data_IF_000476957400
#
_entry.id   IF_000476957400
#
_cell.length_a   1.000
_cell.length_b   1.000
_cell.length_c   1.000
_cell.angle_alpha   90.00
_cell.angle_beta   90.00
_cell.angle_gamma   90.00
#
_symmetry.space_group_name_H-M   'P 1'
#
loop_
_entity.id
_entity.type
_entity.pdbx_description
1 polymer ?
#
# COMPACT_ATOMS: atom_id res chain seq x y z
N UNK A 1 2.10 20.79 -57.21
CA UNK A 1 1.07 19.74 -55.86
C UNK A 1 -0.49 19.27 -56.22
N UNK A 2 -0.11 17.96 -56.83
CA UNK A 2 -1.75 17.92 -56.80
C UNK A 2 -2.94 17.59 -56.27
N UNK A 3 -3.89 18.03 -56.50
CA UNK A 3 -5.34 18.96 -55.16
C UNK A 3 -5.72 17.50 -54.62
N UNK A 4 -5.39 16.15 -55.29
CA UNK A 4 -5.61 14.72 -54.72
C UNK A 4 -4.52 14.35 -53.54
N UNK A 5 -3.55 14.71 -53.74
CA UNK A 5 -2.44 14.48 -52.50
C UNK A 5 -2.77 15.30 -51.52
N UNK A 6 -3.28 16.79 -51.74
CA UNK A 6 -3.72 17.57 -50.15
C UNK A 6 -5.02 17.03 -49.60
N UNK A 7 -5.91 16.13 -50.17
CA UNK A 7 -6.78 15.53 -49.95
C UNK A 7 -6.76 14.59 -48.99
N UNK A 8 -5.75 14.13 -49.20
CA UNK A 8 -5.46 12.27 -48.69
C UNK A 8 -4.80 12.87 -47.28
N UNK A 9 -3.63 13.84 -47.40
CA UNK A 9 -3.41 14.50 -46.05
C UNK A 9 -3.96 14.82 -45.33
N UNK A 10 -4.86 15.54 -45.66
CA UNK A 10 -5.87 16.15 -44.43
C UNK A 10 -7.11 15.02 -44.10
N UNK A 11 -7.06 14.01 -44.43
CA UNK A 11 -7.22 12.71 -44.10
C UNK A 11 -7.34 12.00 -42.98
N UNK A 12 -5.69 12.25 -43.17
CA UNK A 12 -4.34 11.33 -42.48
C UNK A 12 -4.38 12.25 -41.60
N UNK A 13 -4.36 13.58 -41.05
CA UNK A 13 -4.13 14.65 -40.36
C UNK A 13 -5.40 14.44 -38.73
N UNK A 14 -6.34 14.19 -39.58
CA UNK A 14 -7.70 14.42 -38.78
C UNK A 14 -8.27 13.08 -38.27
N UNK A 15 -8.08 11.65 -38.95
CA UNK A 15 -7.77 10.35 -38.15
C UNK A 15 -6.91 10.38 -37.29
N UNK A 16 -5.41 10.80 -37.65
CA UNK A 16 -4.19 10.91 -36.72
C UNK A 16 -4.78 11.52 -34.89
N UNK A 17 -4.96 12.91 -34.96
CA UNK A 17 -5.43 13.39 -34.20
C UNK A 17 -6.79 12.89 -33.41
N UNK A 18 -7.63 12.39 -33.83
CA UNK A 18 -8.98 11.46 -32.96
C UNK A 18 -8.76 10.29 -32.41
N UNK A 19 -7.39 9.93 -32.99
CA UNK A 19 -6.64 8.72 -32.01
C UNK A 19 -5.73 8.67 -30.94
N UNK A 20 -5.67 10.49 -30.47
CA UNK A 20 -5.17 11.00 -29.69
C UNK A 20 -5.88 10.48 -28.55
N UNK A 21 -5.72 9.71 -27.57
CA UNK A 21 -6.40 9.15 -27.00
C UNK A 21 -6.96 10.32 -25.39
N UNK A 22 -7.98 10.13 -25.34
CA UNK A 22 -8.59 11.28 -24.02
C UNK A 22 -7.61 10.93 -22.82
N UNK A 23 -6.75 11.88 -22.98
CA UNK A 23 -5.88 11.97 -21.45
C UNK A 23 -7.07 11.75 -20.30
N UNK A 24 -7.29 11.11 -19.90
CA UNK A 24 -8.49 10.93 -18.70
C UNK A 24 -7.62 11.84 -17.65
N UNK A 25 -7.79 13.04 -17.24
CA UNK A 25 -7.64 14.03 -16.38
C UNK A 25 -8.27 13.11 -15.11
N UNK A 26 -7.55 12.60 -14.48
CA UNK A 26 -7.91 12.23 -13.41
C UNK A 26 -7.86 12.73 -11.82
N UNK A 27 -9.06 13.26 -11.99
CA UNK A 27 -9.41 14.75 -11.23
C UNK A 27 -8.59 14.14 -9.74
N UNK A 28 -7.94 15.23 -9.22
CA UNK A 28 -7.69 15.53 -7.58
C UNK A 28 -8.62 16.75 -7.52
N UNK A 29 -9.41 16.79 -7.81
CA UNK A 29 -10.52 18.36 -7.78
C UNK A 29 -11.02 17.75 -6.37
N UNK A 30 -10.90 17.85 -5.28
CA UNK A 30 -11.49 17.90 -3.92
C UNK A 30 -9.60 18.10 -3.01
N UNK A 31 -9.12 19.71 -3.32
CA UNK A 31 -7.86 20.32 -2.14
C UNK A 31 -7.99 21.45 -2.93
N UNK A 32 -8.63 22.56 -1.95
CA UNK A 32 -8.70 23.89 -1.47
C UNK A 32 -9.34 24.88 -2.70
N UNK A 33 -10.39 25.30 -1.99
CA UNK A 33 -11.02 26.08 -1.80
C UNK A 33 -12.00 26.80 -0.53
N UNK A 34 -11.35 27.65 0.40
CA UNK A 34 -12.26 28.27 1.48
C UNK A 34 -12.07 28.08 2.77
N UNK A 35 -11.47 28.86 3.44
CA UNK A 35 -11.07 28.78 4.33
C UNK A 35 -12.73 29.41 5.06
N UNK A 36 -13.46 28.73 6.29
CA UNK A 36 -14.62 29.56 6.82
C UNK A 36 -15.40 28.56 7.12
N UNK A 37 -15.46 27.58 7.90
CA UNK A 37 -16.28 27.44 9.23
C UNK A 37 -15.77 25.98 10.37
N UNK A 38 -15.90 25.55 11.33
CA UNK A 38 -15.38 24.83 11.74
C UNK A 38 -16.43 24.03 12.30
N UNK A 39 -16.81 23.28 10.66
CA UNK A 39 -17.67 22.06 10.89
C UNK A 39 -17.06 21.20 11.47
N UNK A 40 -17.77 20.33 12.81
CA UNK A 40 -17.84 19.65 13.30
C UNK A 40 -18.39 18.32 12.30
N UNK A 41 -17.39 18.16 11.10
CA UNK A 41 -17.48 16.67 10.95
C UNK A 41 -17.48 15.43 11.54
N UNK A 42 -18.47 15.08 12.20
CA UNK A 42 -18.33 13.55 13.31
C UNK A 42 -17.51 12.75 11.83
N UNK A 43 -16.04 12.20 12.04
CA UNK A 43 -15.35 11.46 11.61
C UNK A 43 -16.53 10.29 10.62
N UNK A 44 -16.91 10.92 9.67
CA UNK A 44 -17.17 9.65 8.71
C UNK A 44 -16.34 8.88 7.65
N UNK A 45 -15.31 8.34 8.47
CA UNK A 45 -14.56 7.19 8.55
C UNK A 45 -15.04 5.83 8.57
N UNK A 46 -14.36 4.97 8.28
CA UNK A 46 -14.63 3.81 8.60
C UNK A 46 -14.54 3.48 10.24
N UNK A 47 -15.57 2.61 10.54
CA UNK A 47 -15.35 2.72 11.95
C UNK A 47 -13.53 1.91 12.70
N UNK A 48 -13.27 2.89 13.38
CA UNK A 48 -11.98 2.02 13.59
C UNK A 48 -11.56 2.82 15.30
N UNK A 49 -10.79 1.82 15.73
CA UNK A 49 -10.49 1.81 17.04
C UNK A 49 -9.05 2.55 17.10
N UNK A 50 -9.10 3.70 17.56
CA UNK A 50 -8.09 4.75 17.39
C UNK A 50 -6.92 4.52 16.11
N UNK A 51 -6.99 4.42 15.45
CA UNK A 51 -6.22 3.78 14.22
C UNK A 51 -5.46 2.61 14.47
N UNK A 52 -6.11 2.14 15.34
CA UNK A 52 -5.51 0.74 15.36
C UNK A 52 -5.65 -0.39 14.13
N UNK A 53 -7.51 -0.66 14.25
CA UNK A 53 -7.54 -1.56 12.87
C UNK A 53 -8.78 -0.95 12.56
N UNK A 54 -8.53 -0.35 10.76
CA UNK A 54 -9.74 0.24 10.50
C UNK A 54 -10.70 -0.64 9.77
N UNK A 55 -11.86 -0.24 9.59
CA UNK A 55 -12.69 -1.35 8.99
C UNK A 55 -12.72 -1.25 7.43
N UNK A 56 -12.45 -2.29 6.92
CA UNK A 56 -11.97 -2.63 5.18
C UNK A 56 -13.29 -2.92 4.78
N UNK A 57 -13.40 -2.41 3.33
CA UNK A 57 -14.89 -2.48 2.49
C UNK A 57 -14.28 -3.77 1.57
N UNK A 58 -13.15 -4.35 1.46
CA UNK A 58 -12.61 -5.32 0.89
C UNK A 58 -13.50 -6.44 0.79
N UNK A 59 -13.41 -7.76 0.11
CA UNK A 59 -13.83 -9.05 0.05
C UNK A 59 -13.26 -10.04 0.91
N UNK A 60 -11.40 -9.30 1.35
CA UNK A 60 -10.33 -10.04 1.89
C UNK A 60 -10.04 -9.63 3.12
N UNK A 61 -9.65 -10.26 3.98
CA UNK A 61 -9.25 -9.69 5.57
C UNK A 61 -7.79 -9.64 5.44
N UNK A 62 -8.48 -8.15 5.22
CA UNK A 62 -7.55 -6.89 5.46
C UNK A 62 -7.52 -6.18 7.20
N UNK A 63 -6.65 -5.81 7.57
CA UNK A 63 -6.59 -4.96 8.37
C UNK A 63 -5.26 -3.38 8.25
N UNK A 64 -5.57 -2.81 8.30
CA UNK A 64 -4.90 -1.78 8.53
C UNK A 64 -4.91 -0.89 9.59
N UNK A 65 -3.73 -0.36 9.77
CA UNK A 65 -3.07 0.13 11.27
C UNK A 65 -2.81 2.14 10.32
N UNK A 66 -3.27 3.04 10.91
CA UNK A 66 -3.16 4.30 10.37
C UNK A 66 -1.57 4.69 11.17
N UNK A 67 -1.51 5.74 10.40
CA UNK A 67 -0.24 6.61 11.14
C UNK A 67 -0.31 7.40 12.31
N UNK A 68 -1.62 7.97 12.59
CA UNK A 68 -2.14 8.19 13.92
C UNK A 68 -1.85 7.08 15.31
N UNK A 69 -2.03 6.07 14.93
CA UNK A 69 -1.73 4.91 15.77
C UNK A 69 -0.71 4.49 15.82
N UNK A 70 0.61 4.59 14.66
CA UNK A 70 1.62 4.53 14.92
C UNK A 70 2.15 5.23 15.54
N UNK A 71 2.15 6.25 15.82
CA UNK A 71 3.16 7.36 15.96
C UNK A 71 2.71 7.68 17.48
N UNK A 72 1.82 6.49 18.06
CA UNK A 72 2.03 6.20 19.40
C UNK A 72 2.76 5.61 19.70
N UNK A 73 3.54 4.59 18.93
CA UNK A 73 4.38 3.79 19.36
C UNK A 73 5.69 4.35 19.50
N UNK A 74 6.66 3.23 20.36
CA UNK A 74 7.70 3.65 20.80
C UNK A 74 8.92 3.53 19.45
N UNK A 75 9.27 4.92 19.25
CA UNK A 75 10.48 5.37 18.13
C UNK A 75 11.31 4.38 17.90
N UNK A 76 11.63 3.71 16.63
CA UNK A 76 13.24 2.99 16.59
C UNK A 76 12.99 1.54 16.65
N UNK A 77 11.35 1.27 16.43
CA UNK A 77 10.73 0.13 16.21
C UNK A 77 11.10 -0.39 15.45
N UNK A 78 11.06 -1.65 14.30
CA UNK A 78 10.31 -1.86 12.99
C UNK A 78 8.79 -1.71 13.29
N UNK A 79 8.27 -1.49 11.69
CA UNK A 79 6.84 -1.30 11.77
C UNK A 79 5.86 -2.81 11.85
N UNK A 80 6.79 -3.93 11.69
CA UNK A 80 6.42 -5.06 12.10
C UNK A 80 5.74 -5.32 13.37
N UNK A 81 6.44 -4.56 14.35
CA UNK A 81 6.19 -5.12 15.81
C UNK A 81 5.15 -4.04 15.80
N UNK A 82 4.48 -2.67 15.28
CA UNK A 82 3.53 -2.19 15.53
C UNK A 82 2.17 -3.20 15.05
N UNK A 83 2.63 -3.98 14.02
CA UNK A 83 1.50 -4.65 13.55
C UNK A 83 1.27 -6.02 14.14
N UNK A 84 2.28 -6.15 15.36
CA UNK A 84 2.00 -7.46 15.81
C UNK A 84 0.53 -7.72 16.64
N UNK A 85 -0.48 -6.18 17.07
CA UNK A 85 -1.75 -6.35 17.23
C UNK A 85 -2.92 -6.65 16.30
N UNK A 86 -2.08 -6.77 14.71
CA UNK A 86 -3.19 -7.61 13.74
C UNK A 86 -2.79 -9.00 13.90
N UNK A 87 -4.51 -9.08 14.40
CA UNK A 87 -5.25 -10.46 14.06
C UNK A 87 -4.17 -11.87 13.19
N UNK A 88 -3.92 -12.51 13.91
CA UNK A 88 -2.85 -13.70 12.56
C UNK A 88 -1.28 -13.53 12.30
N UNK A 89 -1.24 -11.91 12.49
CA UNK A 89 0.20 -11.70 12.71
C UNK A 89 0.78 -11.99 14.14
N UNK A 90 2.07 -12.50 13.94
CA UNK A 90 3.28 -12.75 14.44
C UNK A 90 4.44 -12.49 14.21
N UNK A 91 4.88 -11.27 14.92
CA UNK A 91 6.45 -10.80 15.05
C UNK A 91 7.01 -11.07 16.40
N UNK A 92 8.26 -12.13 15.95
CA UNK A 92 9.26 -11.84 16.87
C UNK A 92 10.46 -11.39 17.04
N UNK A 93 10.88 -9.92 17.58
CA UNK A 93 12.02 -9.36 17.47
C UNK A 93 13.61 -10.28 18.04
N UNK A 94 14.52 -10.25 17.65
CA UNK A 94 15.67 -10.66 18.23
C UNK A 94 16.28 -9.46 19.23
N UNK A 95 15.89 -8.35 19.09
CA UNK A 95 16.34 -7.11 20.25
C UNK A 95 15.10 -6.43 20.14
N UNK A 96 15.41 -5.39 21.43
CA UNK A 96 14.67 -4.07 21.50
C UNK A 96 14.28 -3.03 20.41
N UNK A 97 15.31 -3.33 19.59
CA UNK A 97 15.08 -2.22 18.45
C UNK A 97 14.89 -2.31 17.23
N UNK A 98 14.70 -3.54 16.34
CA UNK A 98 14.92 -4.21 15.42
C UNK A 98 15.97 -4.32 14.33
N UNK A 99 17.17 -3.96 15.29
CA UNK A 99 18.22 -4.09 14.54
C UNK A 99 18.59 -4.96 13.83
N UNK A 100 18.82 -6.29 15.03
CA UNK A 100 19.08 -7.72 14.55
C UNK A 100 17.56 -8.26 13.58
N UNK A 101 16.97 -7.83 13.27
CA UNK A 101 15.89 -8.24 12.37
C UNK A 101 15.06 -9.32 13.36
N UNK A 102 14.31 -10.01 12.86
CA UNK A 102 13.29 -11.15 14.01
C UNK A 102 12.65 -11.96 12.90
N UNK A 103 11.66 -12.46 13.20
CA UNK A 103 10.89 -13.95 12.44
C UNK A 103 9.13 -13.18 12.51
N UNK A 104 8.94 -13.25 11.03
CA UNK A 104 7.26 -13.21 10.81
C UNK A 104 6.95 -14.45 10.55
N UNK A 105 5.23 -14.54 11.24
CA UNK A 105 4.81 -15.81 11.19
C UNK A 105 2.95 -15.16 11.20
N UNK A 106 2.83 -15.15 9.67
CA UNK A 106 1.35 -14.64 8.87
C UNK A 106 0.23 -16.57 9.19
N UNK A 107 -0.71 -16.44 10.30
CA UNK A 107 -1.35 -17.50 10.35
C UNK A 107 -1.06 -18.92 10.12
N UNK A 108 0.58 -19.09 10.25
CA UNK A 108 0.57 -20.46 10.27
C UNK A 108 1.50 -20.23 9.13
N UNK A 109 2.10 -19.62 8.66
CA UNK A 109 3.21 -19.13 7.68
C UNK A 109 4.45 -18.63 8.05
N UNK A 110 5.26 -18.85 7.47
CA UNK A 110 6.52 -18.53 7.53
C UNK A 110 6.96 -17.15 7.29
N UNK A 111 8.07 -16.49 7.02
CA UNK A 111 8.19 -15.05 6.73
C UNK A 111 8.39 -15.50 5.17
N UNK A 112 8.92 -16.59 4.51
CA UNK A 112 9.29 -16.61 3.33
C UNK A 112 8.04 -17.02 2.06
N UNK A 113 6.90 -17.81 2.85
CA UNK A 113 5.59 -17.72 2.36
C UNK A 113 4.82 -16.29 2.88
N UNK A 114 5.25 -14.72 3.23
CA UNK A 114 4.97 -13.28 3.29
C UNK A 114 5.41 -12.61 2.41
N UNK A 115 4.72 -11.96 1.89
CA UNK A 115 4.91 -11.14 0.91
C UNK A 115 4.76 -9.42 2.10
N UNK A 116 6.59 -8.87 1.68
CA UNK A 116 6.34 -7.21 2.24
C UNK A 116 6.28 -6.73 0.72
N UNK A 117 5.50 -5.76 0.97
CA UNK A 117 5.83 -4.73 -0.09
C UNK A 117 5.76 -3.35 0.21
N UNK A 118 6.55 -2.44 -0.37
CA UNK A 118 6.20 -0.91 -0.02
C UNK A 118 5.95 -0.02 -1.10
N UNK A 119 4.80 0.35 -0.95
CA UNK A 119 4.70 1.58 -2.53
C UNK A 119 4.31 0.57 -3.49
N UNK A 120 4.07 -0.73 -3.54
CA UNK A 120 3.38 -2.15 -4.31
C UNK A 120 4.87 -2.67 -4.88
N UNK A 121 5.93 -2.28 -4.32
CA UNK A 121 7.49 -3.16 -4.67
C UNK A 121 7.32 -3.78 -3.56
N UNK A 122 8.24 -4.81 -4.10
CA UNK A 122 8.24 -5.92 -3.36
C UNK A 122 9.89 -5.84 -2.75
N UNK A 123 9.80 -6.50 -1.17
CA UNK A 123 11.35 -6.04 -0.27
C UNK A 123 11.78 -7.59 -0.21
N UNK A 124 11.11 -8.41 -0.75
CA UNK A 124 11.41 -9.98 -0.21
C UNK A 124 12.44 -9.84 -1.45
N UNK A 125 13.32 -11.38 -0.54
CA UNK A 125 14.58 -11.58 -2.13
C UNK A 125 13.94 -12.40 -2.91
N UNK A 126 14.83 -12.03 -3.77
CA UNK A 126 13.92 -12.71 -5.45
C UNK A 126 14.77 -14.17 -5.63
N UNK A 127 15.60 -14.35 -4.95
CA UNK A 127 16.16 -16.08 -4.86
C UNK A 127 15.67 -16.90 -4.00
N UNK A 128 15.20 -16.92 -2.39
CA UNK A 128 14.21 -17.54 -1.68
C UNK A 128 13.54 -16.69 -1.03
N UNK A 129 13.15 -15.76 -1.46
CA UNK A 129 11.62 -14.68 -1.00
C UNK A 129 11.70 -15.02 1.19
N UNK A 130 13.43 -14.41 1.44
CA UNK A 130 13.39 -14.14 2.93
C UNK A 130 12.87 -12.42 2.97
N UNK A 131 12.37 -12.33 4.03
CA UNK A 131 12.34 -11.04 4.63
C UNK A 131 12.66 -10.94 5.74
N UNK A 132 14.03 -9.71 5.08
CA UNK A 132 14.67 -8.64 6.27
C UNK A 132 14.08 -7.52 6.81
N UNK A 133 13.64 -8.02 7.93
CA UNK A 133 12.67 -7.43 9.02
C UNK A 133 13.73 -6.05 9.44
N UNK A 134 15.18 -6.05 9.38
CA UNK A 134 15.59 -4.68 9.96
C UNK A 134 15.92 -3.80 8.88
N UNK A 135 15.89 -4.28 7.45
CA UNK A 135 15.51 -2.70 6.41
C UNK A 135 14.51 -2.86 6.08
N UNK A 136 13.09 -2.57 7.01
CA UNK A 136 12.37 -1.70 6.60
C UNK A 136 12.13 -0.25 6.86
N UNK A 137 11.38 -0.09 6.36
CA UNK A 137 11.04 1.56 6.91
C UNK A 137 11.18 1.94 8.12
N UNK A 138 11.29 3.47 7.92
CA UNK A 138 11.06 4.22 9.61
C UNK A 138 9.69 4.11 9.63
N UNK A 139 8.87 3.96 10.88
CA UNK A 139 7.51 4.00 10.52
C UNK A 139 6.95 5.34 10.94
N UNK A 140 7.69 6.33 10.94
CA UNK A 140 7.92 8.17 11.14
C UNK A 140 7.54 8.22 9.28
N UNK A 141 8.03 7.38 8.63
CA UNK A 141 7.29 7.93 7.30
C UNK A 141 5.96 6.96 6.84
N UNK A 142 5.69 6.27 7.32
CA UNK A 142 4.21 5.13 6.47
C UNK A 142 2.98 5.83 7.21
N UNK A 143 2.19 6.40 6.01
CA UNK A 143 1.12 7.02 6.71
C UNK A 143 -0.17 5.64 6.97
N UNK A 144 0.69 4.38 6.54
CA UNK A 144 -0.70 3.34 6.50
C UNK A 144 0.25 2.04 6.45
N UNK A 145 0.50 0.91 7.42
CA UNK A 145 0.53 -0.31 7.17
C UNK A 145 -0.58 -1.01 6.90
N UNK A 146 -0.53 -2.05 6.29
CA UNK A 146 -1.94 -2.95 5.73
C UNK A 146 -1.33 -4.69 6.19
N UNK A 147 -2.28 -5.07 6.83
CA UNK A 147 -1.90 -7.02 6.11
C UNK A 147 -3.05 -7.83 5.75
N UNK A 148 -3.14 -8.09 5.00
CA UNK A 148 -3.94 -8.73 4.45
C UNK A 148 -3.59 -10.52 4.22
N UNK A 149 -4.44 -11.01 4.78
CA UNK A 149 -4.25 -12.54 5.36
C UNK A 149 -5.23 -13.35 4.25
N UNK A 150 -3.93 -14.36 4.18
CA UNK A 150 -5.17 -15.04 2.89
C UNK A 150 -3.97 -15.39 1.52
N UNK A 151 -5.12 -15.72 0.54
CA UNK A 151 -4.42 -15.32 -1.03
C UNK A 151 -4.33 -13.85 -1.03
N UNK A 152 -3.43 -13.56 -2.14
CA UNK A 152 -2.97 -12.36 -2.64
C UNK A 152 -4.16 -12.10 -3.37
N UNK A 153 -3.66 -10.76 -4.02
CA UNK A 153 -3.81 -9.91 -5.11
C UNK A 153 -4.01 -10.68 -6.22
N UNK A 154 -4.51 -10.57 -7.23
CA UNK A 154 -4.27 -10.94 -8.55
C UNK A 154 -3.23 -10.39 -9.09
N UNK A 155 -3.31 -9.18 -8.99
CA UNK A 155 -1.86 -8.47 -9.17
C UNK A 155 -1.26 -8.46 -8.59
N UNK A 156 -0.21 -8.84 -7.61
CA UNK A 156 0.83 -9.20 -6.20
C UNK A 156 2.13 -9.46 -7.17
N UNK A 157 2.98 -8.17 -6.88
CA UNK A 157 4.51 -8.20 -8.10
C UNK A 157 5.16 -9.46 -7.15
N UNK A 158 4.66 -10.29 -6.35
CA UNK A 158 5.44 -11.56 -5.91
C UNK A 158 4.76 -13.05 -5.98
N UNK A 159 5.60 -14.11 -6.10
CA UNK A 159 5.09 -15.33 -6.11
C UNK A 159 4.87 -16.05 -4.30
N UNK A 160 5.91 -15.07 -3.73
CA UNK A 160 5.83 -15.57 -2.17
C UNK A 160 4.72 -15.62 -1.07
N UNK A 161 3.84 -15.13 -1.61
CA UNK A 161 2.96 -14.35 -0.85
C UNK A 161 1.73 -15.49 -0.67
N UNK A 162 1.65 -16.65 -0.73
CA UNK A 162 1.04 -17.57 -0.16
C UNK A 162 0.21 -17.72 1.15
N UNK A 163 1.08 -16.90 2.35
CA UNK A 163 0.52 -16.79 3.32
C UNK A 163 -0.01 -15.85 3.92
N UNK A 164 -0.29 -14.52 2.70
CA UNK A 164 -0.58 -13.46 2.54
C UNK A 164 0.15 -12.27 2.07
N UNK A 165 -0.17 -10.78 2.96
CA UNK A 165 0.79 -9.70 2.20
C UNK A 165 1.14 -8.56 3.50
N UNK A 166 1.66 -8.13 3.48
CA UNK A 166 1.95 -6.87 4.21
C UNK A 166 2.64 -5.61 3.25
N UNK A 167 1.95 -4.71 3.09
CA UNK A 167 1.74 -3.59 2.04
C UNK A 167 2.03 -2.53 3.17
N UNK A 168 3.44 -1.25 2.93
CA UNK A 168 2.74 -0.27 3.54
C UNK A 168 3.21 0.88 2.36
N UNK A 169 1.96 2.44 2.87
CA UNK A 169 2.07 3.20 1.86
C UNK A 169 2.22 4.22 2.66
N UNK A 170 3.18 5.17 2.19
CA UNK A 170 3.89 6.66 2.64
C UNK A 170 2.69 7.64 2.48
#
# INVERSE_FOLDING_TARGET
>A
MNRKSLFWATTALCGGLMLAGAANAQSTATQEAELGDVVVTGARGPRTTDGTIVAETVAKTRSSVTQEFISTQAAGQTILQTLNLTPGLNFTNNDPYGSSGGNIRLRGFDGNRVSLTFDGIPLNDTGNYAVYTNQQLDPELIERASVNTGTTDVDSPTASATGGTINYVT
#
